data_IF_020897622039
#
_entry.id   IF_020897622039
#
_cell.length_a   1.000
_cell.length_b   1.000
_cell.length_c   1.000
_cell.angle_alpha   90.00
_cell.angle_beta   90.00
_cell.angle_gamma   90.00
#
_symmetry.space_group_name_H-M   'P 1'
#
loop_
_entity.id
_entity.type
_entity.pdbx_description
1 polymer ?
#
# COMPACT_ATOMS: atom_id res chain seq x y z
N UNK A 1 -17.49 20.25 -5.48
CA UNK A 1 -16.10 20.73 -4.53
C UNK A 1 -16.80 19.15 -3.35
N UNK A 2 -17.45 19.29 -2.39
CA UNK A 2 -17.50 18.40 -1.58
C UNK A 2 -17.44 16.59 -1.64
N UNK A 3 -17.30 16.24 -3.24
CA UNK A 3 -17.24 14.74 -3.11
C UNK A 3 -15.93 14.82 -3.58
N UNK A 4 -14.89 15.36 -3.75
CA UNK A 4 -13.45 15.81 -3.62
C UNK A 4 -12.79 15.03 -1.80
N UNK A 5 -13.73 15.56 -1.18
CA UNK A 5 -13.01 15.39 0.32
C UNK A 5 -13.99 14.11 0.90
N UNK A 6 -15.07 13.39 0.11
CA UNK A 6 -15.10 12.49 0.92
C UNK A 6 -14.87 11.29 0.44
N UNK A 7 -13.72 11.33 -0.83
CA UNK A 7 -13.23 10.51 -1.13
C UNK A 7 -11.52 10.60 -0.25
N UNK A 8 -11.19 11.17 0.13
CA UNK A 8 -9.90 11.48 0.76
C UNK A 8 -10.56 10.85 2.43
N UNK A 9 -11.68 11.14 3.15
CA UNK A 9 -11.91 10.57 4.28
C UNK A 9 -12.21 8.90 4.26
N UNK A 10 -12.65 8.48 3.30
CA UNK A 10 -12.43 7.11 3.15
C UNK A 10 -11.02 6.50 2.89
N UNK A 11 -9.76 7.12 3.10
CA UNK A 11 -8.50 6.50 3.26
C UNK A 11 -8.15 6.98 4.93
N UNK A 12 -8.88 7.44 5.92
CA UNK A 12 -8.46 7.98 7.27
C UNK A 12 -7.94 6.24 7.96
N UNK A 13 -8.69 5.11 7.75
CA UNK A 13 -8.76 4.44 8.29
C UNK A 13 -7.35 3.59 7.95
N UNK A 14 -6.41 3.65 6.68
CA UNK A 14 -5.53 3.56 6.63
C UNK A 14 -4.24 4.27 7.15
N UNK A 15 -4.75 5.55 7.43
CA UNK A 15 -3.80 6.30 7.52
C UNK A 15 -3.67 6.82 8.99
N UNK A 16 -5.03 6.03 9.67
CA UNK A 16 -4.77 5.84 11.01
C UNK A 16 -4.31 4.58 11.48
N UNK A 17 -4.34 3.91 10.82
CA UNK A 17 -2.93 2.41 10.96
C UNK A 17 -1.76 2.82 10.76
N UNK A 18 -1.25 3.51 9.87
CA UNK A 18 -0.03 3.54 9.53
C UNK A 18 0.80 4.26 11.01
N UNK A 19 -0.35 5.58 11.50
CA UNK A 19 -0.28 6.54 12.34
C UNK A 19 0.38 5.84 13.65
N UNK A 20 -0.86 4.70 14.43
CA UNK A 20 -1.03 4.17 15.44
C UNK A 20 0.21 2.91 15.50
N UNK A 21 -0.01 2.30 14.54
CA UNK A 21 1.54 1.55 14.40
C UNK A 21 3.52 2.13 14.43
N UNK A 22 3.00 3.01 13.94
CA UNK A 22 4.47 3.58 13.91
C UNK A 22 4.71 4.23 15.14
N UNK A 23 3.83 4.81 15.94
CA UNK A 23 3.98 5.41 17.20
C UNK A 23 4.07 4.30 18.57
N UNK A 24 3.63 3.19 18.08
CA UNK A 24 3.43 1.84 18.85
C UNK A 24 5.04 1.52 18.50
N UNK A 25 5.67 1.22 17.34
CA UNK A 25 6.65 0.33 17.04
C UNK A 25 8.09 1.17 18.05
N UNK A 26 7.73 2.53 17.46
CA UNK A 26 8.74 3.47 17.66
C UNK A 26 8.87 3.32 19.69
N UNK A 27 7.91 3.64 20.32
CA UNK A 27 7.55 3.71 21.70
C UNK A 27 8.40 2.33 22.22
N UNK A 28 7.77 1.12 21.70
CA UNK A 28 8.37 -0.22 22.18
C UNK A 28 9.53 -0.18 22.15
N UNK A 29 10.17 0.21 20.76
CA UNK A 29 11.72 -0.34 20.20
C UNK A 29 12.76 0.90 21.00
N UNK A 30 12.25 2.09 21.26
CA UNK A 30 13.08 2.81 22.54
C UNK A 30 13.42 2.25 23.51
N UNK A 31 11.94 1.50 24.16
CA UNK A 31 11.89 0.72 25.38
C UNK A 31 12.60 -0.95 25.67
N UNK A 32 12.70 -1.71 24.28
CA UNK A 32 13.26 -2.84 24.14
C UNK A 32 14.51 -2.85 24.00
N UNK A 33 14.88 -2.05 22.99
CA UNK A 33 16.07 -1.97 21.75
C UNK A 33 15.86 -3.06 20.90
N UNK A 34 14.75 -3.80 20.74
CA UNK A 34 14.81 -4.90 19.68
C UNK A 34 13.75 -4.44 19.02
N UNK A 35 13.81 -4.75 17.68
CA UNK A 35 12.99 -4.11 16.46
C UNK A 35 12.77 -5.20 15.15
N UNK A 36 14.08 -6.16 14.80
CA UNK A 36 13.83 -7.14 13.67
C UNK A 36 11.71 -7.63 14.24
N UNK A 37 11.40 -7.87 15.17
CA UNK A 37 10.07 -8.61 15.37
C UNK A 37 9.30 -7.43 14.49
N UNK A 38 9.22 -6.44 14.18
CA UNK A 38 8.46 -5.31 13.79
C UNK A 38 8.23 -5.30 12.58
N UNK A 39 9.34 -5.51 11.91
CA UNK A 39 8.99 -5.48 10.39
C UNK A 39 8.50 -6.72 9.66
N UNK A 40 8.95 -7.74 10.40
CA UNK A 40 8.30 -9.19 10.02
C UNK A 40 6.84 -9.18 10.56
N UNK A 41 6.26 -8.51 11.72
CA UNK A 41 5.16 -8.50 11.68
C UNK A 41 3.91 -7.62 10.53
N UNK A 42 4.99 -6.50 10.35
CA UNK A 42 4.25 -5.67 9.02
C UNK A 42 4.28 -6.17 8.15
N UNK A 43 5.31 -6.96 7.40
CA UNK A 43 5.39 -7.03 6.45
C UNK A 43 4.11 -8.59 6.04
N UNK A 44 4.06 -9.30 7.25
CA UNK A 44 3.11 -10.15 7.32
C UNK A 44 1.78 -10.15 7.49
N UNK A 45 1.05 -8.56 8.06
CA UNK A 45 -0.25 -8.20 8.13
C UNK A 45 0.07 -6.94 6.92
N UNK A 46 1.00 -6.75 6.10
CA UNK A 46 0.82 -6.34 4.99
C UNK A 46 0.23 -7.43 4.30
N UNK A 47 0.53 -8.44 3.98
CA UNK A 47 0.04 -9.55 2.87
C UNK A 47 -1.02 -9.91 3.19
N UNK A 48 -1.42 -10.15 4.36
CA UNK A 48 -2.69 -10.61 5.45
C UNK A 48 -3.90 -9.60 4.60
N UNK A 49 -3.39 -8.58 4.85
CA UNK A 49 -4.54 -7.26 4.10
C UNK A 49 -4.22 -7.57 2.69
N UNK A 50 -3.78 -7.31 1.98
CA UNK A 50 -3.64 -7.58 0.56
C UNK A 50 -4.42 -8.83 0.03
N UNK A 51 -4.08 -10.24 0.66
CA UNK A 51 -5.21 -11.32 0.54
C UNK A 51 -6.54 -11.11 1.21
N UNK A 52 -6.72 -10.32 1.66
CA UNK A 52 -8.57 -10.06 2.62
C UNK A 52 -8.85 -9.53 1.04
N UNK A 53 -8.00 -8.36 0.91
CA UNK A 53 -8.81 -7.49 -0.26
C UNK A 53 -9.21 -8.14 -1.76
N UNK A 54 -8.60 -8.96 -1.66
CA UNK A 54 -9.01 -10.35 -2.71
C UNK A 54 -10.91 -11.03 -2.88
N UNK A 55 -11.12 -10.25 -1.27
CA UNK A 55 -12.69 -10.64 -1.13
C UNK A 55 -13.49 -9.34 -1.76
N UNK A 56 -13.21 -8.50 -1.62
CA UNK A 56 -13.92 -7.25 -1.79
C UNK A 56 -14.85 -7.10 -3.29
N UNK A 57 -15.94 -6.70 -2.97
CA UNK A 57 -17.18 -7.24 -4.27
C UNK A 57 -18.09 -5.85 -4.36
N UNK A 58 -18.42 -5.39 -5.16
CA UNK A 58 -19.08 -4.38 -5.52
C UNK A 58 -20.02 -4.26 -5.07
N UNK A 59 -20.56 -4.59 -4.06
CA UNK A 59 -21.64 -4.46 -3.19
C UNK A 59 -20.70 -4.57 -1.37
N UNK A 60 -19.60 -4.59 -1.22
CA UNK A 60 -19.06 -5.06 -0.26
C UNK A 60 -18.77 -3.79 0.73
N UNK A 61 -19.29 -3.74 1.85
CA UNK A 61 -19.93 -2.47 3.01
C UNK A 61 -18.51 -1.57 3.16
N UNK A 62 -18.48 -0.45 3.07
CA UNK A 62 -17.41 0.48 3.33
C UNK A 62 -16.68 0.15 4.52
N UNK A 63 -16.83 -0.44 5.83
CA UNK A 63 -16.90 -0.96 6.86
C UNK A 63 -15.54 -1.95 6.45
N UNK A 64 -16.08 -2.99 5.74
CA UNK A 64 -14.87 -4.20 5.60
C UNK A 64 -13.70 -3.77 4.78
N UNK A 65 -13.72 -2.79 3.66
CA UNK A 65 -13.08 -2.10 3.05
C UNK A 65 -11.85 -1.27 4.11
N UNK A 66 -13.03 -0.37 5.10
CA UNK A 66 -12.05 0.34 5.64
C UNK A 66 -11.31 -0.98 7.04
N UNK A 67 -11.11 -1.55 7.45
CA UNK A 67 -10.63 -2.93 8.14
C UNK A 67 -9.46 -3.39 7.25
N UNK A 68 -9.86 -3.72 6.34
CA UNK A 68 -8.33 -4.05 5.03
C UNK A 68 -7.65 -2.99 5.07
N UNK A 69 -7.97 -1.45 4.75
CA UNK A 69 -7.32 -1.02 4.07
C UNK A 69 -6.17 -0.58 5.49
N UNK A 70 -6.75 -0.50 6.91
CA UNK A 70 -6.31 -0.15 8.09
C UNK A 70 -5.28 -1.11 8.87
N UNK A 71 -5.61 -2.48 8.56
CA UNK A 71 -4.17 -4.17 8.54
C UNK A 71 -3.34 -3.35 7.57
N UNK A 72 -3.41 -2.92 6.38
CA UNK A 72 -2.28 -2.74 5.25
C UNK A 72 -1.70 -1.50 5.88
N UNK A 73 -2.21 -0.53 6.81
CA UNK A 73 -1.90 0.50 7.11
C UNK A 73 -0.77 0.61 8.75
N UNK A 74 -1.69 -0.57 9.51
CA UNK A 74 -0.72 -0.57 10.20
C UNK A 74 0.43 -1.36 10.19
N UNK A 75 0.65 -2.51 9.22
CA UNK A 75 1.68 -3.15 8.78
C UNK A 75 3.01 -2.15 8.04
N UNK A 76 2.44 -1.67 7.33
CA UNK A 76 3.21 -0.37 6.67
C UNK A 76 3.88 0.73 8.05
N UNK A 77 2.96 0.87 9.24
CA UNK A 77 3.54 1.92 10.33
C UNK A 77 4.32 1.13 11.03
N UNK A 78 4.36 -0.51 11.47
CA UNK A 78 5.33 -1.26 11.85
C UNK A 78 7.07 -1.50 11.34
N UNK A 79 6.57 -1.08 9.38
CA UNK A 79 7.53 -1.81 8.52
C UNK A 79 8.44 -0.35 9.18
N UNK A 80 8.05 0.58 8.01
CA UNK A 80 8.54 1.96 7.64
C UNK A 80 9.49 2.74 8.70
N UNK A 81 8.83 2.89 9.41
CA UNK A 81 9.59 3.47 11.06
C UNK A 81 10.80 2.89 11.74
N UNK A 82 10.64 1.41 11.52
CA UNK A 82 11.61 0.71 11.83
C UNK A 82 12.88 -0.06 11.21
N UNK A 83 12.64 0.41 9.92
CA UNK A 83 13.43 0.18 8.80
C UNK A 83 14.65 1.44 8.72
N UNK A 84 13.94 2.81 9.34
CA UNK A 84 14.88 3.82 9.05
C UNK A 84 15.87 3.88 10.95
N UNK A 85 15.12 3.01 11.77
CA UNK A 85 15.91 3.02 13.26
C UNK A 85 16.96 2.19 12.87
N UNK A 86 16.83 0.89 12.09
CA UNK A 86 17.64 -0.65 11.67
C UNK A 86 18.82 -0.06 10.50
N UNK A 87 18.48 0.89 9.62
CA UNK A 87 19.96 1.72 9.17
C UNK A 87 20.63 2.48 9.85
N UNK A 88 20.00 3.36 10.58
CA UNK A 88 20.55 4.46 11.45
C UNK A 88 21.53 3.44 12.25
N UNK A 89 21.13 2.46 12.96
CA UNK A 89 21.68 1.97 14.19
C UNK A 89 23.03 0.85 13.81
N UNK A 90 22.75 0.48 12.44
CA UNK A 90 23.60 -0.41 11.81
C UNK A 90 24.96 0.51 11.06
N UNK A 91 25.57 1.81 11.16
CA UNK A 91 26.37 2.67 10.86
C UNK A 91 26.90 3.34 11.83
N UNK A 92 28.05 3.29 11.84
CA UNK A 92 28.84 4.84 12.28
C UNK A 92 27.91 6.11 12.42
N UNK A 93 28.28 6.84 13.44
CA UNK A 93 27.48 8.53 13.38
C UNK A 93 27.86 9.42 12.50
N UNK A 94 29.24 8.76 12.05
CA UNK A 94 29.64 10.00 11.26
C UNK A 94 28.77 9.71 9.76
N UNK A 95 28.27 8.45 9.19
CA UNK A 95 27.71 8.05 8.67
C UNK A 95 26.28 8.06 8.37
N UNK A 96 25.57 8.38 9.27
CA UNK A 96 23.95 7.85 9.73
C UNK A 96 23.52 9.23 8.65
N UNK A 97 23.58 10.13 8.37
CA UNK A 97 23.02 10.86 7.30
C UNK A 97 23.14 10.15 5.86
N UNK A 98 24.17 9.94 5.38
CA UNK A 98 24.51 9.23 3.78
C UNK A 98 23.58 7.96 4.34
N UNK A 99 23.37 7.34 5.12
CA UNK A 99 22.58 6.00 5.30
C UNK A 99 21.10 6.34 5.40
N UNK A 100 20.62 7.53 6.00
CA UNK A 100 19.46 8.06 5.90
C UNK A 100 18.96 8.31 4.69
N UNK A 101 19.53 8.75 3.52
CA UNK A 101 19.72 9.55 2.66
C UNK A 101 19.23 8.27 1.72
N UNK A 102 20.67 7.19 1.28
CA UNK A 102 20.40 6.21 1.08
C UNK A 102 19.04 5.12 1.33
N UNK A 103 18.49 5.21 2.49
CA UNK A 103 17.21 4.38 2.80
C UNK A 103 16.06 4.66 2.13
N UNK A 104 16.00 6.24 1.77
CA UNK A 104 15.12 7.48 1.57
C UNK A 104 14.92 7.35 0.10
N UNK A 105 15.86 7.04 -0.84
CA UNK A 105 16.16 7.18 -2.09
C UNK A 105 16.02 5.67 -2.49
N UNK A 106 16.40 4.40 -2.04
CA UNK A 106 15.74 3.42 -2.30
C UNK A 106 14.31 3.21 -2.37
N UNK A 107 13.81 3.87 -1.15
CA UNK A 107 12.78 3.47 -0.94
C UNK A 107 11.88 4.36 -1.61
N UNK A 108 11.90 5.62 -2.12
CA UNK A 108 11.71 6.59 -3.41
C UNK A 108 11.62 5.72 -4.40
N UNK A 109 12.52 5.03 -5.13
CA UNK A 109 13.20 3.97 -6.02
C UNK A 109 11.95 3.00 -6.27
N UNK A 110 11.93 2.25 -4.93
CA UNK A 110 10.65 1.03 -4.48
C UNK A 110 9.37 1.55 -4.55
N UNK A 111 8.89 2.85 -4.45
CA UNK A 111 7.62 2.91 -4.64
C UNK A 111 7.03 4.04 -5.81
N UNK A 112 8.22 4.12 -6.65
CA UNK A 112 8.05 4.83 -8.36
C UNK A 112 7.99 3.58 -9.22
N UNK A 113 9.21 2.82 -9.01
CA UNK A 113 8.61 1.13 -9.91
C UNK A 113 7.62 0.86 -9.44
N UNK A 114 7.09 0.70 -8.30
CA UNK A 114 5.75 0.04 -7.86
C UNK A 114 4.85 0.40 -8.14
N UNK A 115 4.54 2.23 -8.77
CA UNK A 115 3.27 2.95 -8.97
C UNK A 115 3.54 2.32 -10.25
N UNK A 116 4.33 2.52 -10.94
CA UNK A 116 4.12 1.89 -12.47
C UNK A 116 4.21 0.56 -13.00
N UNK A 117 4.37 -0.33 -11.82
CA UNK A 117 4.23 -1.90 -12.34
C UNK A 117 2.80 -1.98 -12.13
N UNK A 118 2.39 -1.92 -11.03
CA UNK A 118 1.14 -1.89 -10.30
C UNK A 118 -0.10 -1.28 -10.94
N UNK A 119 0.38 0.47 -11.49
CA UNK A 119 -0.26 1.17 -12.42
C UNK A 119 -0.46 0.41 -13.88
N UNK A 120 0.37 -0.04 -14.44
CA UNK A 120 0.44 -1.14 -15.51
C UNK A 120 -0.35 -2.21 -16.04
N UNK A 121 -0.64 -2.86 -14.45
CA UNK A 121 -1.34 -4.02 -14.00
C UNK A 121 -2.58 -3.58 -14.30
N UNK A 122 -3.21 -2.25 -13.77
CA UNK A 122 -4.36 -2.15 -13.38
C UNK A 122 -4.75 -1.48 -14.73
N UNK A 123 -4.27 -0.99 -15.20
CA UNK A 123 -4.82 0.05 -16.99
C UNK A 123 -5.01 -1.44 -17.62
N UNK A 124 -4.09 -2.16 -17.72
CA UNK A 124 -4.77 -3.37 -18.87
C UNK A 124 -5.31 -4.57 -18.47
N UNK A 125 -5.19 -4.77 -17.17
CA UNK A 125 -6.22 -5.61 -16.82
C UNK A 125 -7.87 -5.02 -16.48
N UNK A 126 -8.22 -3.45 -16.36
CA UNK A 126 -8.84 -2.91 -16.49
C UNK A 126 -9.61 -3.25 -17.96
N UNK A 127 -8.69 -2.77 -19.09
CA UNK A 127 -9.01 -2.74 -19.92
C UNK A 127 -9.78 -4.08 -21.14
N UNK A 128 -8.73 -5.23 -20.47
CA UNK A 128 -8.87 -6.49 -20.35
C UNK A 128 -10.41 -7.01 -20.10
N UNK A 129 -10.87 -6.83 -18.98
CA UNK A 129 -11.83 -7.18 -17.81
C UNK A 129 -13.60 -6.25 -18.59
N UNK A 130 -12.99 -5.01 -19.04
CA UNK A 130 -14.33 -4.41 -19.69
C UNK A 130 -14.66 -4.48 -21.07
N UNK A 131 -13.13 -4.94 -21.83
CA UNK A 131 -14.12 -5.78 -23.33
C UNK A 131 -14.67 -7.05 -23.43
N UNK A 132 -14.52 -8.17 -22.10
CA UNK A 132 -15.04 -8.88 -21.42
C UNK A 132 -16.66 -8.47 -21.30
N UNK A 133 -16.58 -8.23 -20.61
CA UNK A 133 -17.79 -7.72 -19.07
C UNK A 133 -18.79 -6.83 -20.63
N UNK A 134 -17.91 -6.08 -21.51
CA UNK A 134 -19.15 -5.61 -22.84
C UNK A 134 -19.26 -6.75 -23.40
N UNK A 135 -18.73 -7.41 -23.93
CA UNK A 135 -19.25 -8.42 -24.90
C UNK A 135 -20.42 -9.71 -24.39
N UNK A 136 -19.72 -9.89 -23.35
CA UNK A 136 -20.91 -10.44 -22.61
C UNK A 136 -22.40 -9.81 -21.71
N UNK A 137 -22.32 -8.49 -22.02
CA UNK A 137 -23.74 -7.44 -22.06
C UNK A 137 -24.39 -7.41 -22.87
N UNK A 138 -23.25 -7.50 -23.85
CA UNK A 138 -23.91 -7.33 -25.86
C UNK A 138 -24.64 -8.98 -25.95
N UNK A 139 -23.99 -9.62 -25.38
CA UNK A 139 -24.91 -11.13 -25.94
C UNK A 139 -25.97 -11.27 -24.87
N UNK A 140 -25.91 -11.06 -24.03
CA UNK A 140 -27.86 -10.72 -23.00
C UNK A 140 -28.56 -9.82 -23.28
N UNK A 141 -27.77 -8.56 -24.03
CA UNK A 141 -28.35 -7.34 -24.53
C UNK A 141 -28.67 -6.72 -25.50
N UNK A 142 -28.91 -7.12 -26.82
CA UNK A 142 -28.03 -6.95 -28.31
C UNK A 142 -28.23 -5.38 -28.03
N UNK A 143 -29.49 -4.83 -27.57
CA UNK A 143 -30.21 -3.39 -28.04
C UNK A 143 -29.56 -2.45 -27.25
N UNK A 144 -28.05 -2.81 -26.17
CA UNK A 144 -28.01 -1.99 -25.58
C UNK A 144 -26.43 -1.02 -26.59
N UNK A 145 -26.48 0.06 -26.70
CA UNK A 145 -25.55 1.26 -27.19
C UNK A 145 -24.17 1.53 -26.19
N UNK A 146 -23.40 0.79 -26.39
CA UNK A 146 -22.31 1.03 -25.60
C UNK A 146 -21.51 2.17 -26.45
N UNK A 147 -21.18 3.23 -25.74
CA UNK A 147 -20.79 4.21 -26.35
C UNK A 147 -19.51 4.51 -25.32
N UNK A 148 -18.28 3.56 -26.14
CA UNK A 148 -17.13 3.47 -26.08
C UNK A 148 -15.85 5.38 -25.33
N UNK A 149 -16.83 6.21 -26.10
CA UNK A 149 -16.50 7.38 -25.68
C UNK A 149 -16.36 7.71 -24.43
N UNK A 150 -17.62 7.62 -23.57
CA UNK A 150 -18.17 7.52 -22.43
C UNK A 150 -17.34 6.35 -21.09
N UNK A 151 -17.07 5.68 -21.73
CA UNK A 151 -16.05 4.16 -21.03
C UNK A 151 -14.63 5.21 -20.65
N UNK A 152 -14.08 5.91 -21.78
CA UNK A 152 -12.98 6.31 -21.34
C UNK A 152 -12.82 7.84 -20.82
N UNK A 153 -14.21 8.39 -20.70
CA UNK A 153 -14.33 9.43 -20.02
C UNK A 153 -14.88 9.10 -18.27
N UNK A 154 -14.91 7.59 -17.98
CA UNK A 154 -15.33 7.31 -16.92
C UNK A 154 -13.62 7.02 -16.32
N UNK A 155 -12.35 7.03 -17.10
CA UNK A 155 -11.09 6.67 -16.10
C UNK A 155 -11.12 8.08 -15.60
N UNK A 156 -11.23 9.22 -15.78
CA UNK A 156 -11.17 10.41 -15.77
C UNK A 156 -11.87 11.08 -14.68
N UNK A 157 -13.15 10.85 -14.97
CA UNK A 157 -14.32 10.92 -14.06
C UNK A 157 -15.09 10.37 -13.75
N UNK A 158 -15.50 9.91 -12.26
CA UNK A 158 -16.33 9.13 -11.94
C UNK A 158 -17.88 9.33 -11.79
N UNK A 159 -18.28 10.89 -12.31
CA UNK A 159 -19.30 11.26 -12.35
C UNK A 159 -19.59 10.74 -12.85
N UNK A 160 -19.85 10.65 -14.43
CA UNK A 160 -20.46 9.86 -15.56
C UNK A 160 -21.46 8.48 -15.79
N UNK A 161 -20.55 7.98 -14.31
CA UNK A 161 -21.33 6.88 -14.05
C UNK A 161 -22.63 6.88 -13.71
N UNK A 162 -23.41 8.05 -12.87
CA UNK A 162 -24.58 8.50 -12.53
C UNK A 162 -25.02 8.63 -13.89
N UNK A 163 -25.21 8.32 -14.84
CA UNK A 163 -25.64 8.89 -16.05
C UNK A 163 -25.98 7.59 -16.75
N UNK A 164 -25.40 6.28 -16.76
CA UNK A 164 -25.47 5.30 -17.44
C UNK A 164 -26.61 4.46 -16.80
N UNK A 165 -27.12 3.50 -17.59
CA UNK A 165 -28.00 2.28 -17.60
C UNK A 165 -27.37 1.48 -16.39
N UNK A 166 -28.09 0.90 -15.74
CA UNK A 166 -27.65 0.04 -14.92
C UNK A 166 -26.73 -0.77 -14.45
N UNK A 167 -26.96 -1.41 -16.18
CA UNK A 167 -25.94 -3.15 -16.45
C UNK A 167 -24.46 -2.71 -16.86
N UNK A 168 -24.72 -1.54 -17.60
CA UNK A 168 -23.16 -0.90 -17.85
C UNK A 168 -22.92 -0.50 -16.92
N UNK A 169 -23.14 0.18 -15.71
CA UNK A 169 -22.67 0.87 -14.74
C UNK A 169 -22.03 -0.44 -14.01
N UNK A 170 -22.61 -1.50 -13.61
CA UNK A 170 -22.37 -2.67 -13.09
C UNK A 170 -21.45 -3.20 -13.43
N UNK A 171 -21.65 -3.53 -15.32
CA UNK A 171 -20.45 -4.35 -15.81
C UNK A 171 -18.77 -3.28 -15.70
N UNK A 172 -19.37 -2.29 -15.27
CA UNK A 172 -18.04 -1.31 -15.41
C UNK A 172 -16.95 -1.45 -14.21
N UNK A 173 -18.17 -1.36 -12.81
CA UNK A 173 -17.74 -1.30 -11.76
C UNK A 173 -17.04 -2.72 -11.41
N UNK A 174 -17.57 -3.61 -12.03
CA UNK A 174 -16.79 -5.48 -11.87
C UNK A 174 -15.75 -5.38 -12.55
N UNK A 175 -15.18 -4.67 -14.03
CA UNK A 175 -14.18 -4.59 -14.35
C UNK A 175 -13.20 -4.03 -13.23
N UNK A 176 -13.28 -3.16 -12.52
CA UNK A 176 -12.72 -2.49 -11.70
C UNK A 176 -12.21 -3.35 -10.36
N UNK A 177 -13.32 -3.89 -10.09
CA UNK A 177 -13.17 -4.46 -8.89
C UNK A 177 -12.53 -6.30 -9.39
N UNK A 178 -12.34 -6.38 -10.49
CA UNK A 178 -11.71 -7.47 -10.58
C UNK A 178 -9.80 -7.10 -11.38
N UNK A 179 -10.00 -5.90 -11.70
CA UNK A 179 -8.93 -5.09 -12.06
C UNK A 179 -7.76 -5.28 -10.76
N UNK A 180 -8.12 -4.54 -9.43
CA UNK A 180 -7.65 -4.58 -8.28
C UNK A 180 -7.25 -6.06 -8.00
N UNK A 181 -8.42 -6.81 -7.85
CA UNK A 181 -8.12 -8.26 -7.52
C UNK A 181 -6.73 -8.82 -8.47
N UNK A 182 -6.49 -8.55 -9.88
CA UNK A 182 -5.47 -8.94 -10.39
C UNK A 182 -4.51 -8.26 -9.62
N UNK A 183 -4.05 -6.44 -9.28
CA UNK A 183 -2.78 -6.19 -8.47
C UNK A 183 -2.94 -6.37 -7.13
N UNK A 184 -4.00 -6.71 -6.88
CA UNK A 184 -3.16 -7.41 -5.43
C UNK A 184 -3.12 -8.87 -5.44
N UNK A 185 -3.37 -9.61 -6.36
CA UNK A 185 -2.48 -11.06 -6.71
C UNK A 185 -1.52 -10.95 -6.55
N UNK A 186 -0.85 -9.95 -7.77
CA UNK A 186 0.64 -9.80 -8.25
C UNK A 186 1.08 -8.79 -6.59
N UNK A 187 0.68 -8.54 -5.61
CA UNK A 187 1.33 -7.36 -4.90
C UNK A 187 1.48 -8.18 -3.93
N UNK A 188 0.41 -9.47 -3.94
CA UNK A 188 0.74 -10.68 -2.83
C UNK A 188 1.96 -10.88 -2.32
N UNK A 189 2.94 -11.30 -3.78
CA UNK A 189 4.16 -12.57 -3.44
C UNK A 189 4.90 -11.36 -3.27
N UNK A 190 4.97 -10.36 -4.20
CA UNK A 190 6.20 -9.09 -3.81
C UNK A 190 5.97 -9.33 -1.74
N UNK A 191 5.25 -8.51 -1.47
CA UNK A 191 4.92 -8.70 -0.35
C UNK A 191 5.29 -9.70 0.85
N UNK A 192 5.28 -10.99 0.05
CA UNK A 192 5.95 -12.36 0.95
C UNK A 192 7.59 -12.75 0.88
N UNK A 193 7.43 -11.74 -0.63
CA UNK A 193 9.34 -11.98 -0.40
C UNK A 193 9.59 -10.51 0.26
N UNK A 194 9.13 -10.05 0.87
CA UNK A 194 9.69 -8.81 2.24
C UNK A 194 9.41 -9.72 3.39
N UNK A 195 8.52 -10.66 3.41
CA UNK A 195 8.63 -11.37 4.78
C UNK A 195 9.94 -12.14 5.03
N UNK A 196 9.96 -12.69 4.08
CA UNK A 196 11.73 -13.39 3.77
C UNK A 196 12.98 -12.78 4.01
N UNK A 197 12.75 -11.60 3.73
CA UNK A 197 13.88 -10.28 3.87
C UNK A 197 13.81 -9.94 5.14
N UNK A 198 12.82 -9.33 5.54
CA UNK A 198 12.67 -9.23 7.03
C UNK A 198 13.12 -10.19 8.27
N UNK A 199 12.75 -11.49 7.88
CA UNK A 199 13.49 -12.68 8.23
C UNK A 199 15.13 -12.39 8.34
N UNK A 200 15.93 -12.08 7.07
CA UNK A 200 17.09 -12.29 7.00
C UNK A 200 17.86 -11.01 7.83
N UNK A 201 17.21 -9.87 7.95
CA UNK A 201 17.27 -8.69 8.63
C UNK A 201 18.36 -9.02 9.65
N UNK A 202 19.18 -8.81 9.96
CA UNK A 202 20.12 -9.09 11.44
C UNK A 202 19.61 -8.27 12.01
N UNK A 203 19.39 -8.29 13.50
CA UNK A 203 19.18 -7.40 14.46
C UNK A 203 20.55 -6.81 15.44
N UNK A 204 20.95 -5.91 15.38
CA UNK A 204 22.03 -5.14 15.84
C UNK A 204 21.05 -4.47 17.21
N UNK A 205 21.72 -4.48 18.11
CA UNK A 205 21.20 -3.79 19.67
C UNK A 205 21.63 -2.12 19.41
N UNK A 206 20.45 -1.83 20.15
CA UNK A 206 20.29 -0.56 19.69
C UNK A 206 21.40 0.34 20.63
N UNK A 207 21.48 1.39 20.10
CA UNK A 207 22.97 1.83 20.88
C UNK A 207 22.76 3.00 21.91
N UNK A 208 23.22 2.92 23.13
CA UNK A 208 22.81 3.80 24.41
C UNK A 208 22.87 5.24 23.96
N UNK A 209 22.15 5.87 25.36
CA UNK A 209 22.80 7.43 25.48
C UNK A 209 24.23 7.60 25.20
N UNK A 210 24.33 6.80 26.07
CA UNK A 210 25.68 7.07 26.68
C UNK A 210 27.14 6.82 25.08
N UNK A 211 26.75 5.75 24.30
CA UNK A 211 27.29 5.85 23.45
C UNK A 211 26.83 6.89 22.57
N UNK A 212 25.94 7.58 22.38
CA UNK A 212 25.82 8.85 21.42
C UNK A 212 26.55 10.42 21.97
N UNK A 213 26.81 10.32 23.85
CA UNK A 213 27.59 11.13 24.52
C UNK A 213 29.35 11.04 23.93
N UNK A 214 29.34 9.73 23.58
CA UNK A 214 31.02 9.43 23.39
C UNK A 214 31.35 10.01 22.18
N UNK A 215 30.27 9.26 20.97
CA UNK A 215 30.76 9.34 19.84
C UNK A 215 30.58 11.22 19.27
N UNK A 216 29.50 11.95 20.43
CA UNK A 216 29.94 13.41 20.13
C UNK A 216 31.50 13.84 20.25
N UNK A 217 31.59 13.60 21.59
CA UNK A 217 33.20 14.31 22.02
C UNK A 217 34.34 13.55 21.19
N UNK A 218 34.26 12.27 20.42
CA UNK A 218 35.30 12.21 19.32
C UNK A 218 35.38 13.22 18.19
N UNK A 219 33.93 13.98 17.95
CA UNK A 219 33.81 14.39 16.68
C UNK A 219 34.08 16.09 17.23
N UNK A 220 34.14 16.55 18.01
CA UNK A 220 34.75 18.22 18.57
C UNK A 220 35.93 17.80 18.52
N UNK A 221 37.01 17.21 18.74
CA UNK A 221 38.05 16.70 19.28
C UNK A 221 39.05 16.56 17.67
#
# INVERSE_FOLDING_TARGET
MLFRSASGLKLLPFMLGILTMSIFSGKRISKTGHYKKFPIAGTFTITIGLILMLNLEIDTPYWEFAIFAMMIGMGLGLTMQVMVIAVQNAVDFKYMGVATSANTFFRSLGSVFGAALFGSILTNRLTHHMQENFTKLKQTNPQIQIDMSKIQQVQNNTSVLSSMPRDVKHSILESFVLSFHDVFRAAAPVTAIGIILAFALREVKLRSNEDHAAARLEMDN
#
